data_IF_841086095151
#
_entry.id   IF_841086095151
#
_cell.length_a   1.000
_cell.length_b   1.000
_cell.length_c   1.000
_cell.angle_alpha   90.00
_cell.angle_beta   90.00
_cell.angle_gamma   90.00
#
_symmetry.space_group_name_H-M   'P 1'
#
loop_
_entity.id
_entity.type
_entity.pdbx_description
1 polymer ?
#
# COMPACT_ATOMS: atom_id res chain seq x y z
N UNK A 1 -3.26 12.90 -3.97
CA UNK A 1 -2.49 11.73 -2.66
C UNK A 1 -1.74 13.11 -2.33
N UNK A 2 -1.61 13.28 -0.91
CA UNK A 2 -0.48 14.56 -0.43
C UNK A 2 0.66 14.07 -0.76
N UNK A 3 1.05 15.52 -1.66
CA UNK A 3 2.22 15.53 -1.18
C UNK A 3 3.32 15.99 -0.20
N UNK A 4 4.70 16.31 -0.18
CA UNK A 4 5.62 16.11 1.06
C UNK A 4 5.42 16.83 1.99
N UNK A 5 4.06 18.09 1.96
CA UNK A 5 3.56 19.06 2.56
C UNK A 5 2.49 18.35 3.44
N UNK A 6 2.07 17.24 3.24
CA UNK A 6 1.18 16.03 4.35
C UNK A 6 -0.18 17.25 4.35
N UNK A 7 -0.66 18.78 3.04
CA UNK A 7 -1.95 19.25 3.60
C UNK A 7 -2.07 19.55 1.94
N UNK A 8 -1.79 19.73 1.29
CA UNK A 8 -2.24 19.75 -0.02
C UNK A 8 -2.04 18.84 -0.77
N UNK A 9 -3.36 18.58 -1.44
CA UNK A 9 -3.70 17.72 -2.17
C UNK A 9 -3.72 18.57 -4.35
N UNK A 10 -3.09 17.73 -4.87
CA UNK A 10 -3.20 18.46 -6.29
C UNK A 10 -5.00 19.04 -7.22
N UNK A 11 -5.16 19.72 -7.56
CA UNK A 11 -6.60 20.21 -7.90
C UNK A 11 -7.30 19.30 -9.28
N UNK A 12 -6.44 18.42 -9.97
CA UNK A 12 -6.14 17.12 -10.79
C UNK A 12 -7.70 16.26 -10.18
N UNK A 13 -7.52 15.88 -8.91
CA UNK A 13 -8.67 15.14 -8.66
C UNK A 13 -9.69 15.77 -8.33
N UNK A 14 -10.12 17.08 -8.49
CA UNK A 14 -11.16 17.90 -8.39
C UNK A 14 -12.06 17.42 -9.55
N UNK A 15 -11.83 17.45 -10.49
CA UNK A 15 -12.62 16.89 -11.91
C UNK A 15 -13.22 15.10 -11.54
N UNK A 16 -12.63 14.54 -10.64
CA UNK A 16 -12.65 13.22 -10.41
C UNK A 16 -13.91 12.67 -9.03
N UNK A 17 -13.86 13.93 -8.43
CA UNK A 17 -14.65 14.21 -7.45
C UNK A 17 -15.61 14.60 -7.59
N UNK A 18 -16.56 15.32 -8.86
CA UNK A 18 -17.71 16.13 -8.95
C UNK A 18 -18.84 15.20 -9.32
N UNK A 19 -18.22 14.36 -9.22
CA UNK A 19 -19.45 12.94 -9.53
C UNK A 19 -19.27 11.63 -8.58
N UNK A 20 -20.35 12.19 -7.54
CA UNK A 20 -19.79 11.24 -6.04
C UNK A 20 -20.18 10.20 -6.67
N UNK A 21 -21.01 9.43 -7.12
CA UNK A 21 -21.52 8.51 -8.05
C UNK A 21 -20.80 7.46 -8.64
N UNK A 22 -20.41 8.21 -9.45
CA UNK A 22 -18.97 7.57 -10.26
C UNK A 22 -17.58 7.79 -9.29
N UNK A 23 -17.49 8.44 -8.03
CA UNK A 23 -16.24 8.20 -7.19
C UNK A 23 -16.01 6.97 -6.68
N UNK A 24 -16.93 6.13 -6.12
CA UNK A 24 -16.53 4.99 -5.89
C UNK A 24 -16.39 3.73 -6.79
N UNK A 25 -16.13 3.76 -8.43
CA UNK A 25 -16.05 3.22 -9.38
C UNK A 25 -14.24 3.62 -9.43
N UNK A 26 -13.80 4.65 -9.42
CA UNK A 26 -12.13 4.59 -9.60
C UNK A 26 -11.79 3.48 -8.48
N UNK A 27 -10.18 3.41 -9.12
CA UNK A 27 -9.59 2.32 -8.25
C UNK A 27 -8.29 2.80 -7.34
N UNK A 28 -8.97 3.95 -6.08
CA UNK A 28 -8.53 4.43 -5.18
C UNK A 28 -7.29 3.95 -4.78
N UNK A 29 -7.31 2.62 -4.32
CA UNK A 29 -6.40 1.85 -3.79
C UNK A 29 -5.02 2.17 -4.51
N UNK A 30 -5.26 1.44 -5.85
CA UNK A 30 -3.99 1.22 -6.87
C UNK A 30 -3.76 2.88 -6.85
N UNK A 31 -4.15 3.60 -6.81
CA UNK A 31 -3.38 5.03 -7.13
C UNK A 31 -2.88 5.51 -5.86
N UNK A 32 -3.57 5.02 -4.86
CA UNK A 32 -2.77 5.05 -3.39
C UNK A 32 -1.15 4.37 -3.47
N UNK A 33 -1.71 3.49 -4.00
CA UNK A 33 -0.55 2.67 -4.20
C UNK A 33 0.83 2.90 -4.80
N UNK A 34 0.43 3.24 -5.87
CA UNK A 34 1.22 4.09 -7.15
C UNK A 34 2.31 5.12 -6.17
N UNK A 35 1.55 5.97 -5.86
CA UNK A 35 2.03 7.12 -5.10
C UNK A 35 2.61 6.66 -4.18
N UNK A 36 2.57 5.65 -3.48
CA UNK A 36 3.18 5.20 -2.19
C UNK A 36 4.59 4.15 -2.35
N UNK A 37 4.30 3.41 -3.16
CA UNK A 37 5.69 2.99 -4.70
C UNK A 37 6.50 3.84 -4.93
N UNK A 38 5.97 4.92 -5.10
CA UNK A 38 6.93 6.12 -5.64
C UNK A 38 7.31 7.21 -4.90
N UNK A 39 6.76 6.97 -3.65
CA UNK A 39 7.57 7.96 -2.33
C UNK A 39 8.16 7.03 -1.58
N UNK A 40 8.12 5.88 -1.55
CA UNK A 40 9.37 4.59 -1.21
C UNK A 40 10.55 4.52 -2.00
N UNK A 41 10.35 4.69 -3.52
CA UNK A 41 11.74 4.76 -4.29
C UNK A 41 12.20 6.06 -4.27
N UNK A 42 11.29 7.07 -4.29
CA UNK A 42 12.34 8.61 -3.92
C UNK A 42 12.57 8.55 -2.25
N UNK A 43 12.10 8.40 -1.23
CA UNK A 43 12.80 7.62 -0.23
C UNK A 43 14.59 7.12 0.00
N UNK A 44 14.36 6.50 -0.47
CA UNK A 44 15.67 4.68 -0.73
C UNK A 44 16.84 6.10 -1.33
N UNK A 45 16.81 6.68 -1.92
CA UNK A 45 18.04 7.88 -2.81
C UNK A 45 18.80 8.51 -1.40
N UNK A 46 20.07 8.79 -1.82
CA UNK A 46 21.25 8.92 -0.59
C UNK A 46 20.87 10.65 -0.29
N UNK A 47 20.15 11.22 -1.28
CA UNK A 47 20.28 12.73 -1.44
C UNK A 47 18.71 13.12 -0.34
N UNK A 48 17.86 12.04 -0.30
CA UNK A 48 16.53 12.75 0.17
C UNK A 48 16.53 12.56 2.41
N UNK A 49 15.88 14.19 2.61
CA UNK A 49 15.91 13.43 3.81
C UNK A 49 14.47 13.15 4.29
N UNK A 50 13.46 13.43 3.74
CA UNK A 50 12.41 12.39 4.06
C UNK A 50 11.62 12.25 2.72
N UNK A 51 10.41 11.55 3.54
CA UNK A 51 9.70 10.50 3.25
C UNK A 51 7.90 10.48 2.90
N UNK A 52 7.75 11.09 1.54
CA UNK A 52 6.35 11.45 1.35
C UNK A 52 5.07 10.58 0.86
N UNK A 53 4.06 10.56 0.64
CA UNK A 53 3.32 9.82 0.15
C UNK A 53 1.90 9.49 1.30
N UNK A 54 1.25 8.16 1.44
CA UNK A 54 0.57 7.50 2.47
C UNK A 54 0.75 6.72 3.42
N UNK A 55 1.85 7.47 4.39
CA UNK A 55 2.67 6.57 5.36
C UNK A 55 1.94 5.80 6.44
N UNK A 56 0.85 6.20 6.81
CA UNK A 56 0.16 5.35 7.50
C UNK A 56 -0.59 4.24 6.98
N UNK A 57 -0.22 3.98 5.66
CA UNK A 57 -0.27 2.75 5.05
C UNK A 57 0.88 1.50 4.89
N UNK A 58 2.68 2.40 5.13
CA UNK A 58 3.16 1.50 5.64
C UNK A 58 3.75 1.62 6.82
N UNK A 59 2.92 2.28 7.32
CA UNK A 59 2.94 2.07 9.16
C UNK A 59 1.90 1.05 9.47
N UNK A 60 0.52 0.74 9.26
CA UNK A 60 -0.26 0.06 9.29
C UNK A 60 0.59 -1.64 8.93
N UNK A 61 0.87 -1.51 7.46
CA UNK A 61 1.56 -2.61 6.68
C UNK A 61 2.65 -3.32 7.67
N UNK A 62 3.51 -2.80 7.86
CA UNK A 62 4.51 -2.83 9.23
C UNK A 62 3.81 -3.67 10.39
N UNK A 63 3.06 -3.04 11.27
CA UNK A 63 2.30 -3.55 12.44
C UNK A 63 1.26 -4.61 12.31
N UNK A 64 1.01 -4.82 11.34
CA UNK A 64 0.40 -6.42 10.71
C UNK A 64 1.41 -7.52 10.50
N UNK A 65 2.18 -7.16 10.43
CA UNK A 65 3.39 -8.18 9.99
C UNK A 65 4.71 -8.18 11.03
N UNK A 66 4.78 -7.12 11.73
CA UNK A 66 6.80 -7.67 12.37
C UNK A 66 5.78 -6.65 13.43
N UNK A 67 5.70 -7.95 14.18
CA UNK A 67 5.20 -8.26 15.36
C UNK A 67 6.24 -7.23 16.75
N UNK A 68 7.06 -6.80 16.74
CA UNK A 68 8.22 -6.65 17.49
C UNK A 68 8.01 -4.94 17.37
N UNK A 69 7.94 -4.57 16.03
CA UNK A 69 7.03 -3.04 15.80
C UNK A 69 6.10 -3.00 16.31
N UNK A 70 4.87 -3.53 16.03
CA UNK A 70 3.37 -3.08 16.80
C UNK A 70 3.29 -3.11 17.81
N UNK A 71 1.93 -1.69 18.29
CA UNK A 71 1.77 -1.70 19.49
C UNK A 71 1.00 -2.88 20.00
N UNK A 72 1.08 -2.92 21.25
CA UNK A 72 0.07 -4.34 22.28
C UNK A 72 -1.26 -3.07 21.85
N UNK A 73 -2.15 -4.18 20.79
CA UNK A 73 -3.52 -3.79 21.34
C UNK A 73 -4.32 -4.35 21.92
N UNK A 74 -5.44 -3.03 22.05
CA UNK A 74 -6.70 -3.95 23.24
C UNK A 74 -8.06 -4.67 22.48
N UNK A 75 -7.97 -5.86 23.53
CA UNK A 75 -8.71 -6.71 22.96
C UNK A 75 -10.36 -6.20 22.03
N UNK A 76 -10.27 -6.83 20.95
CA UNK A 76 -11.39 -6.12 19.76
C UNK A 76 -13.00 -7.37 20.24
N UNK A 77 -13.91 -6.12 21.43
CA UNK A 77 -14.97 -7.04 21.64
C UNK A 77 -15.95 -7.16 20.16
N UNK A 78 -16.90 -8.01 20.40
CA UNK A 78 -18.32 -7.97 19.30
C UNK A 78 -18.53 -7.21 18.95
N UNK A 79 -19.39 -6.40 20.11
CA UNK A 79 -19.60 -4.63 20.19
C UNK A 79 -19.02 -3.56 19.13
N UNK A 80 -17.13 -3.56 19.18
CA UNK A 80 -16.48 -2.79 18.41
C UNK A 80 -16.76 -3.39 16.95
N UNK A 81 -16.66 -4.69 16.56
CA UNK A 81 -16.81 -5.37 15.41
C UNK A 81 -18.27 -4.78 14.63
N UNK A 82 -19.44 -5.04 15.24
CA UNK A 82 -21.05 -4.42 15.24
C UNK A 82 -20.94 -3.08 14.92
N UNK A 83 -20.61 -2.44 15.62
CA UNK A 83 -20.02 -0.87 15.49
C UNK A 83 -19.50 -0.21 14.38
N UNK A 84 -18.57 -0.72 13.88
CA UNK A 84 -18.02 -0.54 12.68
C UNK A 84 -16.63 0.30 13.72
N UNK A 85 -16.91 0.39 14.87
CA UNK A 85 -15.41 1.20 15.57
C UNK A 85 -14.40 0.81 15.36
N UNK A 86 -13.73 0.00 14.77
CA UNK A 86 -12.71 -0.78 14.17
C UNK A 86 -12.70 -0.97 12.88
N UNK A 87 -13.50 -0.18 11.77
CA UNK A 87 -13.13 0.17 10.49
C UNK A 87 -13.08 1.20 10.11
N UNK A 88 -11.86 1.51 9.26
CA UNK A 88 -11.22 0.93 8.63
C UNK A 88 -10.33 0.06 8.99
N UNK A 89 -9.78 -1.39 8.42
CA UNK A 89 -8.85 -2.17 9.32
C UNK A 89 -7.53 -1.30 9.93
N UNK A 90 -7.14 -0.65 9.53
CA UNK A 90 -6.24 0.36 10.03
C UNK A 90 -6.33 1.79 11.88
N UNK A 91 -7.96 1.89 11.71
CA UNK A 91 -8.58 2.29 12.92
C UNK A 91 -8.59 1.85 13.90
N UNK A 92 -8.51 0.29 13.74
CA UNK A 92 -7.72 -0.86 15.29
C UNK A 92 -6.54 -0.13 15.88
N UNK A 93 -5.56 0.32 15.20
CA UNK A 93 -4.39 1.30 15.57
C UNK A 93 -4.47 1.70 16.80
N UNK A 94 -5.29 2.54 16.74
CA UNK A 94 -5.85 3.86 17.60
C UNK A 94 -6.39 3.07 19.05
N UNK A 95 -6.18 2.08 19.32
CA UNK A 95 -6.83 0.94 20.91
C UNK A 95 -5.47 0.58 20.92
N UNK A 96 -4.21 0.96 21.37
CA UNK A 96 -3.48 0.69 21.76
C UNK A 96 -3.13 1.14 23.25
N UNK A 97 -2.81 -0.21 24.21
CA UNK A 97 -2.53 0.01 25.39
C UNK A 97 -1.63 0.95 25.86
N UNK A 98 -1.00 1.60 25.01
CA UNK A 98 0.32 2.92 25.06
C UNK A 98 -0.37 3.53 23.98
N UNK A 99 0.09 5.05 24.70
CA UNK A 99 -0.27 5.76 23.36
C UNK A 99 1.24 6.02 22.69
N UNK A 100 0.60 5.57 21.25
CA UNK A 100 1.79 5.84 20.08
C UNK A 100 2.47 6.71 20.00
N UNK A 101 1.71 8.30 20.52
CA UNK A 101 2.54 9.61 20.82
C UNK A 101 3.49 9.35 21.79
N UNK A 102 3.24 8.84 22.63
CA UNK A 102 4.16 8.48 24.08
C UNK A 102 5.26 7.58 23.69
N UNK A 103 5.53 7.04 22.69
CA UNK A 103 6.38 6.16 22.52
C UNK A 103 7.55 6.67 22.55
N UNK A 104 9.09 6.81 23.40
CA UNK A 104 10.36 6.82 23.59
C UNK A 104 11.09 5.94 22.81
N UNK A 105 10.79 4.75 22.22
CA UNK A 105 11.50 4.09 21.42
C UNK A 105 12.13 4.88 19.80
N UNK A 106 13.46 5.00 20.74
CA UNK A 106 14.80 5.75 19.75
C UNK A 106 14.87 5.12 18.04
N UNK A 107 15.12 5.91 17.37
CA UNK A 107 15.46 5.29 15.93
C UNK A 107 16.37 3.76 16.06
N UNK A 108 17.46 4.09 17.27
CA UNK A 108 18.59 2.73 17.12
C UNK A 108 18.16 1.73 17.90
N UNK A 109 16.80 1.39 18.65
CA UNK A 109 16.16 0.94 19.41
C UNK A 109 14.78 -0.10 18.26
N UNK A 110 14.43 1.20 16.98
CA UNK A 110 13.97 0.29 15.99
C UNK A 110 14.89 -0.50 15.24
N UNK A 111 16.13 -0.04 14.67
CA UNK A 111 17.11 -0.70 13.89
C UNK A 111 17.47 -1.78 15.20
N UNK A 112 17.66 -2.05 15.66
CA UNK A 112 18.06 -3.12 16.61
C UNK A 112 16.88 -4.17 16.89
N UNK A 113 15.96 -3.82 16.71
CA UNK A 113 14.61 -4.81 16.83
C UNK A 113 14.55 -5.47 15.12
N UNK A 114 14.64 -4.41 13.90
CA UNK A 114 14.45 -5.34 12.71
C UNK A 114 16.00 -5.83 12.54
N UNK A 115 16.90 -5.65 13.07
CA UNK A 115 18.11 -6.36 13.11
C UNK A 115 18.28 -7.76 13.43
N UNK A 116 17.41 -7.84 14.49
CA UNK A 116 17.74 -9.06 15.31
C UNK A 116 15.48 -9.72 15.07
N UNK A 117 15.31 -9.14 14.28
CA UNK A 117 14.18 -9.95 13.56
C UNK A 117 14.38 -11.69 13.04
N UNK A 118 13.27 -12.10 13.85
CA UNK A 118 13.04 -13.38 13.70
C UNK A 118 11.89 -14.29 12.76
N UNK A 119 12.00 -15.02 12.32
CA UNK A 119 10.91 -15.63 11.37
C UNK A 119 9.89 -15.95 11.87
N UNK A 120 9.82 -16.06 13.49
CA UNK A 120 8.54 -15.93 13.82
C UNK A 120 8.04 -14.69 14.49
N UNK A 121 8.60 -13.58 14.55
CA UNK A 121 7.58 -12.27 14.52
C UNK A 121 7.68 -11.72 13.09
N UNK A 122 7.62 -12.07 12.12
CA UNK A 122 7.22 -12.22 10.80
C UNK A 122 5.59 -12.78 10.36
N UNK A 123 4.57 -12.29 10.26
CA UNK A 123 3.29 -12.88 10.17
C UNK A 123 2.98 -12.37 8.44
N UNK A 124 3.54 -13.54 8.00
CA UNK A 124 2.95 -13.78 6.23
C UNK A 124 1.87 -13.41 5.84
N UNK A 125 0.60 -14.13 6.61
CA UNK A 125 -0.67 -14.10 6.23
C UNK A 125 -1.90 -13.00 7.21
N UNK A 126 -1.44 -11.60 7.99
CA UNK A 126 -2.17 -11.07 8.54
C UNK A 126 -3.51 -11.76 8.62
N UNK A 127 -4.19 -11.09 7.38
CA UNK A 127 -5.22 -10.87 7.32
C UNK A 127 -6.00 -12.13 7.35
N UNK A 128 -6.05 -13.25 7.56
CA UNK A 128 -6.23 -14.76 7.84
C UNK A 128 -6.33 -14.76 8.95
N UNK A 129 -6.24 -14.24 10.02
CA UNK A 129 -6.56 -14.30 11.62
C UNK A 129 -8.03 -14.44 11.76
N UNK A 130 -8.56 -14.98 12.53
CA UNK A 130 -9.90 -15.08 12.70
C UNK A 130 -10.51 -13.92 13.24
N UNK A 131 -10.14 -13.14 13.81
CA UNK A 131 -10.73 -11.44 14.44
C UNK A 131 -10.51 -10.70 13.16
N UNK A 132 -9.72 -10.43 12.17
CA UNK A 132 -9.27 -9.90 11.22
C UNK A 132 -9.95 -10.21 9.89
N UNK A 133 -10.37 -11.61 9.36
CA UNK A 133 -10.72 -11.81 8.55
C UNK A 133 -12.82 -11.54 8.98
N UNK A 134 -13.07 -10.80 10.10
CA UNK A 134 -14.12 -10.81 10.74
C UNK A 134 -14.35 -9.19 10.03
N UNK A 135 -13.41 -8.36 9.95
CA UNK A 135 -12.86 -6.87 9.75
C UNK A 135 -13.02 -7.10 8.47
N UNK A 136 -12.21 -7.86 7.50
CA UNK A 136 -12.64 -7.60 6.33
C UNK A 136 -13.90 -8.47 5.64
N UNK A 137 -14.72 -7.61 5.17
CA UNK A 137 -15.76 -8.27 4.17
C UNK A 137 -15.59 -8.21 2.88
N UNK A 138 -14.37 -7.51 2.29
CA UNK A 138 -14.28 -7.74 0.80
C UNK A 138 -13.38 -8.90 0.34
N UNK A 139 -14.02 -9.74 -0.38
CA UNK A 139 -13.35 -10.78 -1.14
C UNK A 139 -12.01 -10.32 -1.65
N UNK A 140 -11.11 -10.81 -1.81
CA UNK A 140 -9.55 -10.77 -2.38
C UNK A 140 -9.78 -10.89 -3.16
N UNK A 141 -9.74 -10.39 -4.36
CA UNK A 141 -10.12 -10.57 -6.39
C UNK A 141 -8.69 -11.04 -6.70
N UNK A 142 -8.91 -12.38 -7.79
CA UNK A 142 -7.59 -13.00 -7.96
C UNK A 142 -6.67 -11.75 -8.77
N UNK A 143 -7.30 -11.05 -9.20
CA UNK A 143 -6.15 -9.92 -9.94
C UNK A 143 -5.58 -8.84 -9.15
N UNK A 144 -5.28 -9.42 -7.25
CA UNK A 144 -4.34 -8.93 -6.48
C UNK A 144 -2.73 -9.76 -6.54
N UNK A 145 -2.53 -10.51 -7.12
CA UNK A 145 -1.73 -11.52 -8.17
C UNK A 145 -1.29 -11.22 -9.35
N UNK A 146 -1.88 -10.30 -9.92
CA UNK A 146 -1.53 -9.73 -11.18
C UNK A 146 0.06 -9.05 -10.84
N UNK A 147 0.66 -8.98 -12.06
CA UNK A 147 2.27 -8.10 -12.62
C UNK A 147 1.59 -7.23 -13.01
N UNK A 148 1.24 -6.18 -12.51
CA UNK A 148 0.98 -4.95 -13.49
C UNK A 148 1.26 -3.28 -13.72
N UNK A 149 1.09 -2.42 -14.10
CA UNK A 149 1.25 -1.11 -13.37
C UNK A 149 -0.04 -0.72 -12.90
N UNK A 150 0.61 0.62 -11.88
CA UNK A 150 -0.56 0.99 -10.95
C UNK A 150 -0.80 2.35 -11.80
N UNK A 151 -1.04 3.03 -11.91
CA UNK A 151 -1.69 4.38 -12.45
C UNK A 151 -1.89 5.53 -11.76
N UNK A 152 -1.48 6.40 -11.13
CA UNK A 152 -2.46 7.37 -10.74
C UNK A 152 -1.50 8.94 -11.31
N UNK A 153 -2.54 9.72 -12.53
CA UNK A 153 -1.90 10.62 -13.27
C UNK A 153 -0.68 10.36 -13.42
N UNK A 154 0.14 11.14 -13.54
CA UNK A 154 1.52 10.79 -13.87
C UNK A 154 2.83 10.03 -13.14
N UNK A 155 1.91 9.42 -12.30
CA UNK A 155 2.62 8.32 -11.51
C UNK A 155 2.26 6.71 -12.03
N UNK A 156 3.16 6.27 -12.33
CA UNK A 156 3.13 5.03 -13.03
C UNK A 156 4.13 4.21 -12.13
N UNK A 157 3.75 3.19 -11.49
CA UNK A 157 4.80 1.72 -10.52
C UNK A 157 4.20 0.57 -11.04
N UNK A 158 5.05 -0.29 -10.58
CA UNK A 158 4.92 -2.18 -11.07
C UNK A 158 4.44 -2.56 -9.36
N UNK A 159 2.84 -3.30 -9.76
CA UNK A 159 2.78 -4.26 -8.53
C UNK A 159 3.43 -5.85 -9.04
N UNK A 160 4.17 -6.05 -7.76
CA UNK A 160 5.21 -6.55 -8.67
C UNK A 160 4.86 -8.09 -7.30
N UNK A 161 2.98 -8.39 -7.79
CA UNK A 161 2.46 -9.39 -6.90
C UNK A 161 3.45 -10.82 -6.77
N UNK A 162 4.50 -11.18 -7.58
CA UNK A 162 4.80 -12.36 -7.84
C UNK A 162 6.23 -12.40 -7.13
N UNK A 163 6.72 -11.24 -6.21
CA UNK A 163 7.63 -11.52 -5.21
C UNK A 163 7.21 -11.45 -4.13
N UNK A 164 6.15 -11.77 -3.50
CA UNK A 164 5.53 -12.07 -2.25
C UNK A 164 4.28 -12.80 -2.14
N UNK A 165 5.03 -14.09 -3.51
CA UNK A 165 3.86 -15.19 -3.33
C UNK A 165 3.57 -16.03 -2.53
N UNK A 166 4.29 -15.83 -1.22
CA UNK A 166 4.10 -16.72 0.24
C UNK A 166 2.73 -16.18 0.46
N UNK A 167 2.82 -14.69 0.56
CA UNK A 167 1.26 -13.45 1.14
C UNK A 167 -0.07 -14.63 0.42
N UNK A 168 -0.12 -15.24 -0.66
CA UNK A 168 -0.98 -15.97 -1.80
C UNK A 168 -1.19 -17.19 -0.98
N UNK A 169 -0.13 -18.21 -0.40
CA UNK A 169 0.07 -19.32 0.20
C UNK A 169 0.79 -20.40 -0.74
N UNK A 170 1.27 -19.54 -1.78
CA UNK A 170 2.35 -20.46 -2.81
C UNK A 170 4.41 -20.51 -2.40
N UNK A 171 4.75 -20.95 -2.54
CA UNK A 171 6.06 -21.34 -2.81
C UNK A 171 6.91 -19.90 -3.37
N UNK A 172 7.77 -19.30 -3.08
CA UNK A 172 8.27 -18.37 -3.75
C UNK A 172 9.47 -19.00 -4.57
N UNK A 173 9.39 -18.42 -6.02
CA UNK A 173 10.86 -18.53 -7.22
C UNK A 173 11.58 -17.56 -7.36
N UNK A 174 12.50 -17.69 -7.77
CA UNK A 174 13.61 -16.30 -8.18
C UNK A 174 12.62 -15.36 -9.08
N UNK A 175 12.14 -14.22 -8.76
CA UNK A 175 11.30 -13.04 -9.11
C UNK A 175 12.57 -12.80 -10.48
N UNK A 176 11.75 -12.51 -11.30
CA UNK A 176 12.57 -11.59 -12.75
C UNK A 176 12.81 -10.60 -12.24
N UNK A 177 14.02 -9.83 -13.43
CA UNK A 177 14.41 -8.17 -13.01
C UNK A 177 12.79 -7.74 -13.04
N UNK A 178 13.22 -6.35 -12.44
CA UNK A 178 11.78 -5.45 -12.62
C UNK A 178 11.93 -4.66 -13.66
N UNK A 179 11.03 -3.87 -14.18
CA UNK A 179 10.54 -2.79 -15.45
C UNK A 179 11.46 -1.86 -14.88
N UNK A 180 11.92 -1.71 -15.95
CA UNK A 180 12.82 -0.12 -15.18
C UNK A 180 11.70 0.84 -15.91
N UNK A 181 11.57 1.57 -14.80
CA UNK A 181 10.67 2.93 -14.76
C UNK A 181 11.62 4.27 -14.91
N UNK A 182 12.39 4.58 -15.38
CA UNK A 182 13.38 5.85 -15.16
C UNK A 182 12.72 7.00 -15.32
N UNK A 183 12.23 6.69 -16.96
CA UNK A 183 11.59 7.41 -17.72
C UNK A 183 10.08 8.37 -17.02
N UNK A 184 9.56 7.40 -17.07
CA UNK A 184 8.35 7.84 -16.11
C UNK A 184 8.41 8.34 -14.36
N UNK A 185 9.50 8.03 -13.67
CA UNK A 185 9.99 9.06 -12.75
C UNK A 185 10.80 10.05 -13.10
N UNK A 186 10.92 10.81 -14.12
CA UNK A 186 11.21 12.15 -14.27
C UNK A 186 9.70 12.55 -14.72
N UNK A 187 8.46 11.77 -14.87
CA UNK A 187 7.72 12.78 -15.29
C UNK A 187 6.36 12.94 -13.87
N UNK A 188 6.24 14.49 -13.79
CA UNK A 188 5.74 14.87 -12.43
C UNK A 188 4.46 16.07 -13.13
N UNK A 189 3.31 16.60 -12.18
CA UNK A 189 2.28 17.16 -12.61
C UNK A 189 2.27 18.98 -12.56
N UNK A 190 3.77 19.19 -12.38
CA UNK A 190 3.86 20.48 -12.55
C UNK A 190 3.64 21.30 -13.36
N UNK A 191 2.63 22.42 -13.64
CA UNK A 191 2.67 22.86 -14.81
C UNK A 191 1.49 21.86 -16.17
N UNK A 192 1.47 21.12 -15.34
CA UNK A 192 0.63 20.62 -16.33
C UNK A 192 -0.76 20.18 -15.89
N UNK A 193 -1.57 21.08 -15.90
CA UNK A 193 -2.91 21.13 -15.30
C UNK A 193 -3.95 20.04 -16.16
N UNK A 194 -3.51 20.80 -17.81
CA UNK A 194 -4.52 20.13 -18.48
C UNK A 194 -3.86 19.23 -19.55
N UNK A 195 -2.96 18.23 -19.13
CA UNK A 195 -2.15 17.42 -19.64
C UNK A 195 -2.56 15.97 -19.49
N UNK A 196 -3.28 15.56 -21.07
CA UNK A 196 -3.94 13.75 -21.26
C UNK A 196 -3.07 12.82 -20.58
N UNK A 197 -2.89 12.60 -19.19
CA UNK A 197 -2.69 11.37 -18.81
C UNK A 197 -2.76 9.98 -19.62
N UNK A 198 -3.82 9.95 -19.38
CA UNK A 198 -4.87 8.99 -20.05
C UNK A 198 -4.18 8.20 -21.70
N UNK A 199 -4.17 9.64 -22.33
CA UNK A 199 -3.53 9.57 -23.86
C UNK A 199 -1.90 9.13 -23.52
N UNK A 200 -1.29 9.87 -22.72
CA UNK A 200 0.20 9.64 -22.86
C UNK A 200 0.47 8.32 -21.89
N UNK A 201 -0.54 7.87 -21.31
CA UNK A 201 0.08 6.59 -20.44
C UNK A 201 -0.73 5.55 -21.09
N UNK A 202 -1.47 5.21 -22.46
CA UNK A 202 -2.26 4.79 -23.29
C UNK A 202 -1.61 2.97 -22.89
N UNK A 203 -0.45 2.79 -22.94
CA UNK A 203 0.48 1.66 -23.22
C UNK A 203 0.29 1.34 -21.92
N UNK A 204 0.33 1.49 -21.34
CA UNK A 204 0.45 1.47 -19.14
C UNK A 204 -0.92 1.11 -18.72
N UNK A 205 -2.24 1.84 -19.73
CA UNK A 205 -3.44 1.78 -19.04
C UNK A 205 -3.95 0.30 -19.97
N UNK A 206 -3.24 -0.11 -21.12
CA UNK A 206 -3.58 -1.30 -21.70
C UNK A 206 -3.43 -2.80 -21.24
N UNK A 207 -1.84 -2.65 -20.11
CA UNK A 207 -1.40 -3.39 -19.62
C UNK A 207 -2.30 -3.33 -18.09
N UNK A 208 -3.14 -2.63 -17.53
CA UNK A 208 -3.91 -2.43 -16.57
C UNK A 208 -4.93 -3.23 -17.13
N UNK A 209 -5.89 -2.93 -17.93
CA UNK A 209 -6.82 -3.68 -18.45
C UNK A 209 -6.60 -5.11 -18.46
N UNK A 210 -5.21 -5.57 -18.68
CA UNK A 210 -4.93 -7.03 -19.52
C UNK A 210 -4.63 -7.76 -18.17
N UNK A 211 -4.75 -7.09 -16.53
CA UNK A 211 -4.49 -7.63 -15.93
C UNK A 211 -5.25 -9.03 -15.06
N UNK A 212 -6.39 -9.39 -15.76
CA UNK A 212 -6.77 -10.51 -15.43
C UNK A 212 -5.84 -11.96 -16.09
N UNK A 213 -5.16 -11.47 -17.16
CA UNK A 213 -4.36 -12.28 -17.68
C UNK A 213 -2.94 -12.57 -17.41
N UNK A 214 -2.85 -11.53 -16.57
CA UNK A 214 -1.55 -11.12 -15.87
C UNK A 214 -1.44 -11.80 -14.57
N UNK A 215 -2.01 -12.54 -13.84
CA UNK A 215 -2.22 -13.28 -12.71
C UNK A 215 -1.41 -14.21 -12.75
N UNK A 216 -0.40 -14.58 -11.94
CA UNK A 216 0.53 -15.55 -11.95
C UNK A 216 -0.05 -16.48 -11.11
N UNK A 217 0.08 -17.88 -10.69
CA UNK A 217 0.31 -18.86 -10.45
C UNK A 217 1.51 -19.81 -10.09
N UNK A 218 1.13 -20.62 -9.40
CA UNK A 218 2.13 -21.12 -8.00
C UNK A 218 2.12 -22.36 -7.54
N UNK A 219 2.88 -23.42 -6.96
CA UNK A 219 3.03 -24.16 -6.27
C UNK A 219 2.14 -24.42 -5.09
N UNK A 220 1.29 -24.35 -4.91
CA UNK A 220 1.08 -24.57 -3.12
C UNK A 220 1.72 -25.24 -2.29
N UNK A 221 1.86 -24.41 -0.77
CA UNK A 221 2.29 -25.22 0.38
C UNK A 221 1.99 -26.71 0.69
#
# INVERSE_FOLDING_TARGET
MPDTSASMMHLMYLPLLADLQNVSQYSWGSATLSCLYRALDHGTRADQENIGGCMILLQCWAWERITCLSPELLDVTKHNISSGAVFPLAKRWCRTKQSIFQDTTTVKQFRQKIDDLSPRQLVWTPYRRGEISQLIQVEVPPTCRAVVPLICFSVVEYQLSDRVMRQFGFRQNVPHPSMNLDEEHKQDMRGRADWNWREHHHQWIALWNDRHNRVFNGIPF
#
